data_IF_763451643795
#
_entry.id   IF_763451643795
#
_cell.length_a   1.000
_cell.length_b   1.000
_cell.length_c   1.000
_cell.angle_alpha   90.00
_cell.angle_beta   90.00
_cell.angle_gamma   90.00
#
_symmetry.space_group_name_H-M   'P 1'
#
loop_
_entity.id
_entity.type
_entity.pdbx_description
1 polymer ?
#
# COMPACT_ATOMS: atom_id res chain seq x y z
N UNK A 1 16.78 4.50 12.75
CA UNK A 1 15.47 3.89 11.74
C UNK A 1 14.08 4.42 12.83
N UNK A 2 14.30 4.34 14.13
CA UNK A 2 12.83 4.11 15.12
C UNK A 2 12.78 6.11 15.11
N UNK A 3 13.51 6.61 15.13
CA UNK A 3 13.92 8.38 15.37
C UNK A 3 12.78 8.62 14.14
N UNK A 4 13.49 8.40 12.45
CA UNK A 4 12.90 8.68 11.13
C UNK A 4 11.21 8.70 11.37
N UNK A 5 11.52 7.43 11.95
CA UNK A 5 9.75 7.00 11.76
C UNK A 5 8.75 7.75 13.26
N UNK A 6 9.44 7.51 14.29
CA UNK A 6 8.70 8.96 15.21
C UNK A 6 8.68 10.31 14.78
N UNK A 7 9.69 10.93 14.10
CA UNK A 7 9.45 12.02 13.34
C UNK A 7 8.01 12.15 12.38
N UNK A 8 8.56 11.43 11.69
CA UNK A 8 7.43 11.32 10.81
C UNK A 8 6.14 11.10 11.32
N UNK A 9 5.31 10.36 12.39
CA UNK A 9 4.13 9.85 13.21
C UNK A 9 3.88 11.51 13.96
N UNK A 10 4.98 11.85 13.89
CA UNK A 10 4.83 13.80 14.80
C UNK A 10 4.26 14.88 14.20
N UNK A 11 4.82 14.99 12.59
CA UNK A 11 4.85 15.50 11.71
C UNK A 11 3.11 15.45 11.41
N UNK A 12 2.63 14.35 11.77
CA UNK A 12 1.10 13.55 11.11
C UNK A 12 0.29 14.18 12.36
N UNK A 13 0.54 14.57 12.94
CA UNK A 13 -0.25 14.58 14.73
C UNK A 13 -0.44 13.27 15.31
N UNK A 14 0.13 12.38 15.00
CA UNK A 14 0.20 10.95 15.92
C UNK A 14 0.92 10.88 16.78
N UNK A 15 0.90 10.25 17.79
CA UNK A 15 1.56 10.11 19.00
C UNK A 15 1.90 8.77 18.95
N UNK A 16 3.34 9.11 19.24
CA UNK A 16 3.89 7.56 19.02
C UNK A 16 4.30 6.94 20.22
N UNK A 17 3.67 5.83 20.13
CA UNK A 17 3.73 4.56 20.90
C UNK A 17 4.35 3.52 20.29
N UNK A 18 4.33 3.08 21.32
CA UNK A 18 5.53 1.40 20.77
C UNK A 18 4.38 0.43 19.26
N UNK A 19 3.72 0.19 19.90
CA UNK A 19 2.70 -0.47 18.68
C UNK A 19 2.20 0.28 17.92
N UNK A 20 2.57 1.59 17.41
CA UNK A 20 2.27 2.60 16.98
C UNK A 20 3.47 2.44 15.39
N UNK A 21 4.82 2.69 16.28
CA UNK A 21 6.15 2.52 15.89
C UNK A 21 5.99 1.52 14.68
N UNK A 22 5.61 0.18 15.52
CA UNK A 22 5.97 -0.80 14.63
C UNK A 22 5.21 -0.82 13.71
N UNK A 23 4.12 -0.89 13.84
CA UNK A 23 3.08 -0.88 12.59
C UNK A 23 3.78 -0.14 11.18
N UNK A 24 4.07 1.44 11.42
CA UNK A 24 4.56 2.46 10.83
C UNK A 24 5.48 1.65 10.33
N UNK A 25 6.77 1.13 10.81
CA UNK A 25 7.66 0.58 10.30
C UNK A 25 7.33 -0.43 8.93
N UNK A 26 6.66 -0.89 8.84
CA UNK A 26 5.99 -1.83 8.21
C UNK A 26 5.41 -1.45 6.94
N UNK A 27 4.19 -0.52 7.35
CA UNK A 27 3.63 -0.13 6.00
C UNK A 27 4.10 1.10 5.15
N UNK A 28 5.05 1.63 6.37
CA UNK A 28 5.70 2.83 5.31
C UNK A 28 6.89 3.07 4.56
N UNK A 29 7.59 1.74 4.86
CA UNK A 29 8.99 1.71 4.32
C UNK A 29 8.79 0.24 3.38
N UNK A 30 7.50 0.16 3.09
CA UNK A 30 7.35 -1.37 2.32
C UNK A 30 6.89 -1.28 0.81
N UNK A 31 7.78 -1.81 -0.23
CA UNK A 31 7.04 -1.41 -1.86
C UNK A 31 6.24 -2.57 -1.79
N UNK A 32 5.61 -3.40 -0.54
CA UNK A 32 4.75 -5.25 -0.99
C UNK A 32 3.27 -4.33 -0.18
N UNK A 33 2.87 -3.10 -1.06
CA UNK A 33 1.16 -3.07 -0.48
C UNK A 33 0.40 -4.10 0.34
N UNK A 34 0.69 -4.40 1.57
CA UNK A 34 0.34 -5.24 2.84
C UNK A 34 -1.12 -5.04 2.93
N UNK A 35 -1.61 -6.13 2.95
CA UNK A 35 -3.10 -6.15 3.92
C UNK A 35 -2.72 -5.96 5.42
N UNK A 36 -3.70 -5.16 6.12
CA UNK A 36 -4.09 -5.69 7.41
C UNK A 36 -3.72 -7.03 8.46
N UNK A 37 -3.99 -7.94 7.69
CA UNK A 37 -3.44 -9.20 7.93
C UNK A 37 -2.45 -9.76 8.09
N UNK A 38 -1.24 -9.21 6.94
CA UNK A 38 -0.40 -9.78 7.02
C UNK A 38 0.73 -8.09 7.99
N UNK A 39 0.17 -7.47 8.21
CA UNK A 39 1.01 -6.40 9.01
C UNK A 39 0.76 -7.25 10.65
N UNK A 40 -0.60 -7.73 10.24
CA UNK A 40 -1.15 -8.77 11.78
C UNK A 40 0.18 -9.28 12.51
N UNK A 41 0.05 -10.08 11.23
CA UNK A 41 1.23 -11.54 11.26
C UNK A 41 2.53 -10.76 11.43
N UNK A 42 2.94 -10.06 10.89
CA UNK A 42 4.54 -9.15 11.00
C UNK A 42 4.76 -8.81 12.31
N UNK A 43 3.37 -7.82 12.99
CA UNK A 43 3.85 -6.95 14.08
C UNK A 43 3.88 -8.12 15.42
N UNK A 44 2.89 -9.21 15.33
CA UNK A 44 2.77 -10.02 16.30
C UNK A 44 4.31 -11.30 16.63
N UNK A 45 4.93 -11.17 15.82
CA UNK A 45 6.05 -11.68 16.04
C UNK A 45 7.08 -11.11 16.63
N UNK A 46 7.02 -9.36 16.64
CA UNK A 46 8.03 -8.68 17.55
C UNK A 46 7.39 -8.25 19.36
N UNK A 47 5.92 -8.22 19.20
CA UNK A 47 5.14 -7.74 19.90
C UNK A 47 3.60 -8.61 19.83
N UNK A 48 3.81 -9.62 20.49
CA UNK A 48 2.77 -10.64 20.85
C UNK A 48 1.74 -10.55 21.49
N UNK A 49 1.74 -9.26 22.23
CA UNK A 49 0.24 -8.81 23.15
C UNK A 49 -0.31 -8.04 22.34
N UNK A 50 -0.23 -7.25 20.87
CA UNK A 50 -0.76 -6.56 19.91
C UNK A 50 -1.92 -7.17 19.58
N UNK A 51 -3.29 -6.94 19.59
CA UNK A 51 -4.21 -7.28 19.09
C UNK A 51 -4.81 -6.76 17.61
N UNK A 52 -5.46 -7.65 16.83
CA UNK A 52 -5.96 -7.58 15.64
C UNK A 52 -6.70 -6.04 15.43
N UNK A 53 -7.50 -5.90 16.55
CA UNK A 53 -8.30 -4.71 16.69
C UNK A 53 -7.54 -3.66 17.01
N UNK A 54 -6.25 -3.13 17.51
CA UNK A 54 -4.90 -2.70 17.90
C UNK A 54 -4.73 -2.23 16.22
N UNK A 55 -4.22 -3.02 15.47
CA UNK A 55 -3.38 -3.07 14.37
C UNK A 55 -5.02 -2.54 13.21
N UNK A 56 -5.88 -2.77 13.25
CA UNK A 56 -7.02 -2.17 12.51
C UNK A 56 -7.42 -0.69 12.83
N UNK A 57 -7.44 -0.50 14.40
CA UNK A 57 -7.46 0.87 14.47
C UNK A 57 -6.36 1.74 14.44
N UNK A 58 -4.83 1.49 14.51
CA UNK A 58 -4.13 2.04 14.27
C UNK A 58 -3.95 2.61 12.60
N UNK A 59 -4.29 1.55 11.51
CA UNK A 59 -4.29 1.72 10.15
C UNK A 59 -4.76 2.53 9.83
N UNK A 60 -6.19 2.73 10.42
CA UNK A 60 -7.53 3.35 10.30
C UNK A 60 -7.22 4.81 10.60
N UNK A 61 -6.30 5.38 11.65
CA UNK A 61 -6.03 6.23 11.70
C UNK A 61 -4.80 6.89 11.11
N UNK A 62 -4.18 6.38 10.88
CA UNK A 62 -2.71 6.16 9.81
C UNK A 62 -3.82 6.94 8.43
N UNK A 63 -4.52 6.25 7.60
CA UNK A 63 -5.26 6.70 6.69
C UNK A 63 -6.06 7.84 6.95
N UNK A 64 -6.45 7.78 8.03
CA UNK A 64 -7.62 9.54 8.57
C UNK A 64 -6.57 10.69 8.48
N UNK A 65 -5.37 10.56 8.75
CA UNK A 65 -4.42 11.51 8.65
C UNK A 65 -3.60 11.82 7.48
N UNK A 66 -3.74 10.89 6.90
CA UNK A 66 -3.52 11.32 5.00
C UNK A 66 -1.38 10.63 5.31
N UNK A 67 -1.42 9.49 6.20
CA UNK A 67 0.18 8.93 6.46
C UNK A 67 0.12 8.15 4.95
N UNK A 68 -0.66 7.08 5.00
CA UNK A 68 -1.11 6.01 4.09
C UNK A 68 -2.36 6.20 3.32
N UNK A 69 -2.73 5.30 2.37
CA UNK A 69 -3.72 5.35 1.83
C UNK A 69 -4.18 3.35 1.88
N UNK A 70 -5.78 3.23 1.20
CA UNK A 70 -5.98 2.11 1.01
C UNK A 70 -6.12 1.84 -0.53
N UNK A 71 -5.80 0.92 -0.95
CA UNK A 71 -6.34 0.21 -2.16
C UNK A 71 -6.89 -1.24 -1.93
N UNK A 72 -8.32 -1.14 -2.88
CA UNK A 72 -9.04 -2.06 -2.78
C UNK A 72 -8.84 -3.37 -4.33
N UNK A 73 -7.99 -4.19 -4.18
CA UNK A 73 -7.95 -5.27 -4.86
C UNK A 73 -9.42 -5.89 -5.32
N UNK A 74 -8.98 -7.34 -6.11
CA UNK A 74 -9.67 -7.98 -6.53
C UNK A 74 -10.86 -8.50 -5.53
N UNK A 75 -11.83 -9.37 -5.70
CA UNK A 75 -12.88 -9.79 -4.07
C UNK A 75 -12.32 -9.16 -2.90
N UNK A 76 -12.71 -8.04 -3.05
CA UNK A 76 -12.69 -6.92 -1.79
C UNK A 76 -11.67 -6.92 -0.65
N UNK A 77 -10.40 -7.29 -1.27
CA UNK A 77 -9.06 -7.31 -0.29
C UNK A 77 -8.93 -5.95 -0.41
N UNK A 78 -8.32 -5.76 0.77
CA UNK A 78 -7.50 -4.29 0.70
C UNK A 78 -6.38 -3.95 1.34
N UNK A 79 -5.48 -3.57 0.54
CA UNK A 79 -3.75 -3.24 1.05
C UNK A 79 -3.54 -1.94 1.27
N UNK A 80 -2.61 -1.81 1.67
CA UNK A 80 -2.09 -0.11 2.34
C UNK A 80 -0.98 0.17 1.74
N UNK A 81 -0.82 1.26 1.07
CA UNK A 81 -0.05 1.97 0.37
C UNK A 81 0.73 3.06 0.75
N UNK A 82 1.95 3.31 1.16
CA UNK A 82 2.25 4.62 1.54
C UNK A 82 2.86 5.74 1.11
N UNK A 83 2.85 5.30 -0.30
CA UNK A 83 2.75 6.31 -1.68
C UNK A 83 1.38 7.27 -1.56
N UNK A 84 1.69 8.37 -1.40
CA UNK A 84 0.48 9.03 -1.37
C UNK A 84 0.38 9.98 -2.97
N UNK A 85 1.80 10.36 -3.71
CA UNK A 85 2.00 11.09 -4.58
C UNK A 85 1.34 10.09 -6.11
N UNK A 86 0.61 10.38 -6.71
CA UNK A 86 0.05 10.06 -8.12
C UNK A 86 0.56 9.55 -8.78
N UNK A 87 0.06 7.74 -8.64
CA UNK A 87 1.00 6.78 -9.62
C UNK A 87 -0.79 5.97 -9.78
N UNK A 88 0.50 4.44 -10.60
CA UNK A 88 -0.43 3.82 -11.12
C UNK A 88 0.09 2.47 -10.05
N UNK A 89 -0.90 1.60 -11.01
CA UNK A 89 -0.40 0.04 -9.92
C UNK A 89 -0.59 -0.89 -11.36
N UNK A 90 0.35 -2.15 -10.93
CA UNK A 90 0.97 -2.95 -11.60
C UNK A 90 -0.03 -4.48 -10.69
N UNK A 91 -0.75 -5.36 -11.32
CA UNK A 91 -1.10 -6.37 -10.81
C UNK A 91 -0.08 -7.24 -11.27
N UNK A 92 -0.05 -7.86 -10.78
CA UNK A 92 0.52 -9.52 -11.14
C UNK A 92 -0.69 -10.43 -10.78
N UNK A 93 -1.05 -11.13 -11.52
CA UNK A 93 -2.15 -11.97 -11.48
C UNK A 93 -1.87 -12.77 -11.21
N UNK A 94 -0.75 -13.69 -11.25
CA UNK A 94 -0.08 -15.07 -10.75
C UNK A 94 0.21 -14.99 -9.25
N UNK A 95 0.52 -13.82 -8.89
CA UNK A 95 1.58 -13.70 -7.14
C UNK A 95 0.33 -13.13 -6.44
N UNK A 96 -1.04 -12.34 -7.19
CA UNK A 96 -1.41 -11.57 -6.62
C UNK A 96 -0.94 -10.21 -5.89
N UNK A 97 0.80 -10.13 -6.12
CA UNK A 97 1.11 -8.84 -5.72
C UNK A 97 0.73 -7.73 -6.39
N UNK A 98 0.89 -6.44 -5.80
CA UNK A 98 0.71 -5.14 -6.57
C UNK A 98 1.91 -4.40 -6.21
N UNK A 99 2.23 -4.05 -7.42
CA UNK A 99 3.83 -2.86 -7.47
C UNK A 99 2.95 -1.44 -7.92
N UNK A 100 4.32 -0.38 -8.17
CA UNK A 100 3.36 0.73 -8.07
C UNK A 100 4.49 1.17 -9.28
N UNK A 101 3.71 1.49 -10.36
CA UNK A 101 3.49 2.00 -11.58
C UNK A 101 3.94 3.59 -11.49
N UNK A 102 5.27 3.91 -12.44
CA UNK A 102 5.28 5.67 -12.56
C UNK A 102 4.43 5.78 -13.15
N UNK A 103 3.80 7.10 -12.87
CA UNK A 103 2.82 8.04 -13.36
C UNK A 103 3.19 8.37 -14.51
N UNK A 104 4.37 8.62 -15.41
CA UNK A 104 4.74 8.43 -17.03
C UNK A 104 4.42 7.38 -17.29
N UNK A 105 3.98 6.26 -17.25
CA UNK A 105 4.51 5.16 -17.43
C UNK A 105 3.06 5.01 -18.34
N UNK A 106 1.86 6.01 -18.41
CA UNK A 106 0.69 6.08 -18.64
C UNK A 106 0.70 7.16 -19.15
N UNK A 107 -0.59 7.66 -20.67
CA UNK A 107 -1.28 8.84 -20.50
C UNK A 107 -2.49 8.47 -20.52
N UNK A 108 -3.70 8.83 -19.55
CA UNK A 108 -5.04 8.55 -19.63
C UNK A 108 -5.37 9.91 -19.80
N UNK A 109 -6.63 9.54 -20.79
CA UNK A 109 -7.38 10.34 -21.34
C UNK A 109 -9.07 10.34 -20.98
N UNK A 110 -9.65 11.36 -20.58
CA UNK A 110 -11.05 11.19 -20.35
C UNK A 110 -11.74 11.77 -21.46
N UNK A 111 -11.76 11.17 -22.50
CA UNK A 111 -13.00 11.95 -23.95
C UNK A 111 -13.91 12.60 -23.43
N UNK A 112 -14.98 11.95 -22.71
CA UNK A 112 -15.91 12.59 -22.66
C UNK A 112 -16.00 13.27 -21.18
N UNK A 113 -16.83 14.45 -20.65
CA UNK A 113 -16.81 14.74 -19.37
C UNK A 113 -17.50 13.60 -18.55
N UNK A 114 -18.16 14.02 -17.67
CA UNK A 114 -19.06 12.50 -16.76
C UNK A 114 -20.12 14.00 -16.30
N UNK A 115 -20.94 13.83 -16.21
CA UNK A 115 -22.00 15.11 -16.14
C UNK A 115 -22.42 15.10 -14.76
N UNK A 116 -22.13 16.20 -14.23
CA UNK A 116 -22.56 16.29 -12.36
C UNK A 116 -21.18 16.33 -11.78
N UNK A 117 -20.05 16.26 -12.20
CA UNK A 117 -19.11 15.22 -11.59
C UNK A 117 -17.48 15.96 -11.52
N UNK A 118 -16.73 16.58 -11.19
CA UNK A 118 -15.54 17.11 -11.26
C UNK A 118 -14.58 15.95 -11.07
N UNK A 119 -14.00 15.44 -12.03
CA UNK A 119 -13.08 14.84 -11.71
C UNK A 119 -11.56 14.48 -10.68
N UNK A 120 -11.35 14.14 -9.93
CA UNK A 120 -10.37 14.89 -9.09
C UNK A 120 -8.81 13.73 -9.51
N UNK A 121 -9.19 12.88 -9.67
CA UNK A 121 -7.64 11.74 -9.80
C UNK A 121 -8.56 10.45 -11.01
N UNK A 122 -7.16 10.10 -11.81
CA UNK A 122 -7.58 8.82 -12.16
C UNK A 122 -6.59 8.06 -11.96
N UNK A 123 -6.74 6.55 -11.98
CA UNK A 123 -5.75 5.82 -11.45
C UNK A 123 -6.12 4.33 -12.69
N UNK A 124 -5.10 3.89 -13.08
CA UNK A 124 -5.22 2.55 -13.61
C UNK A 124 -4.21 1.38 -12.75
N UNK A 125 -5.09 0.42 -13.01
CA UNK A 125 -4.26 -1.10 -12.55
C UNK A 125 -3.96 -1.77 -13.96
N UNK A 126 -2.62 -1.66 -14.17
CA UNK A 126 -2.26 -3.09 -15.33
C UNK A 126 -2.09 -4.21 -14.57
N UNK A 127 -3.43 -5.14 -15.43
CA UNK A 127 -2.85 -6.57 -15.23
C UNK A 127 -1.99 -7.00 -16.16
N UNK A 128 -1.02 -8.18 -14.81
CA UNK A 128 0.04 -8.61 -16.27
C UNK A 128 0.56 -10.05 -15.27
N UNK A 129 1.07 -10.89 -16.08
CA UNK A 129 1.49 -12.24 -15.87
C UNK A 129 3.25 -11.90 -16.28
N UNK A 130 4.12 -12.64 -15.16
CA UNK A 130 5.49 -12.47 -15.63
C UNK A 130 5.73 -13.36 -17.02
N UNK A 131 6.47 -12.62 -17.55
CA UNK A 131 6.58 -13.68 -18.84
C UNK A 131 8.22 -14.68 -18.13
N UNK A 132 7.82 -15.63 -18.74
CA UNK A 132 8.72 -16.80 -18.51
C UNK A 132 10.48 -16.49 -19.06
N UNK A 133 11.23 -16.42 -17.48
CA UNK A 133 12.95 -15.77 -18.10
C UNK A 133 13.27 -17.32 -19.13
N UNK A 134 14.13 -15.66 -20.47
CA UNK A 134 14.65 -16.59 -21.64
C UNK A 134 15.31 -17.94 -20.87
N UNK A 135 16.12 -17.28 -19.80
CA UNK A 135 17.62 -17.87 -19.34
C UNK A 135 17.12 -19.08 -17.90
N UNK A 136 16.04 -19.55 -17.58
CA UNK A 136 15.53 -20.16 -17.20
C UNK A 136 15.20 -21.46 -17.82
N UNK A 137 14.96 -21.81 -19.27
CA UNK A 137 14.87 -22.90 -20.09
C UNK A 137 16.21 -23.13 -20.39
N UNK A 138 17.04 -22.83 -19.66
CA UNK A 138 18.04 -23.71 -20.38
C UNK A 138 19.20 -25.07 -19.47
N UNK A 139 18.25 -25.32 -18.07
CA UNK A 139 18.51 -26.51 -17.67
C UNK A 139 17.49 -27.30 -17.42
N UNK A 140 16.86 -27.63 -18.89
CA UNK A 140 16.08 -29.18 -18.93
C UNK A 140 17.18 -29.78 -20.33
#
# INVERSE_FOLDING_TARGET
MSKAIRAQLESYAIQPTAQRLAIAAIVLHTERHPSADEIFETVNQELPTVSRATVYNTLNLFVDKGLCRTLTLREGRVVYDPNMAPHHHLLDEESGRIYDLPWGALEVTLHTPIDGFDVTAMEVVVRANRRDDPTSRRDV
#
